data_IF_611713020811
#
_entry.id   IF_611713020811
#
_cell.length_a   1.000
_cell.length_b   1.000
_cell.length_c   1.000
_cell.angle_alpha   90.00
_cell.angle_beta   90.00
_cell.angle_gamma   90.00
#
_symmetry.space_group_name_H-M   'P 1'
#
loop_
_entity.id
_entity.type
_entity.pdbx_description
1 polymer ?
#
# COMPACT_ATOMS: atom_id res chain seq x y z
N UNK A 1 -5.07 -12.55 -12.33
CA UNK A 1 -4.77 -12.47 -11.23
C UNK A 1 -4.19 -11.05 -10.98
N UNK A 2 -3.19 -10.48 -11.29
CA UNK A 2 -2.83 -8.96 -11.31
C UNK A 2 -4.17 -7.89 -11.41
N UNK A 3 -5.36 -8.14 -12.44
CA UNK A 3 -6.80 -6.89 -12.59
C UNK A 3 -7.28 -7.22 -11.37
N UNK A 4 -7.91 -8.49 -11.15
CA UNK A 4 -8.45 -8.56 -9.61
C UNK A 4 -7.97 -8.23 -8.39
N UNK A 5 -6.19 -8.43 -7.62
CA UNK A 5 -6.01 -7.36 -6.80
C UNK A 5 -5.94 -5.54 -7.04
N UNK A 6 -5.73 -5.40 -7.89
CA UNK A 6 -5.65 -3.97 -8.29
C UNK A 6 -7.52 -3.67 -7.83
N UNK A 7 -8.05 -4.36 -8.63
CA UNK A 7 -9.86 -3.85 -8.37
C UNK A 7 -9.80 -3.94 -6.61
N UNK A 8 -9.43 -4.78 -6.04
CA UNK A 8 -9.70 -5.88 -4.42
C UNK A 8 -9.02 -3.90 -3.97
N UNK A 9 -7.85 -3.56 -4.06
CA UNK A 9 -7.01 -2.45 -3.22
C UNK A 9 -7.78 -1.69 -3.72
N UNK A 10 -8.37 -0.94 -4.87
CA UNK A 10 -9.27 -0.04 -5.36
C UNK A 10 -10.55 0.39 -4.31
N UNK A 11 -10.96 -0.69 -4.46
CA UNK A 11 -12.45 -0.85 -3.74
C UNK A 11 -12.15 -0.81 -2.12
N UNK A 12 -10.84 -1.57 -1.57
CA UNK A 12 -10.64 -0.97 0.11
C UNK A 12 -10.00 0.72 0.26
N UNK A 13 -9.62 1.01 -0.72
CA UNK A 13 -9.08 2.24 -1.15
C UNK A 13 -10.53 3.81 -1.13
N UNK A 14 -11.31 3.41 -2.19
CA UNK A 14 -12.48 3.97 -1.95
C UNK A 14 -13.47 3.91 -0.62
N UNK A 15 -13.18 2.91 -0.58
CA UNK A 15 -14.01 2.71 1.19
C UNK A 15 -13.10 3.37 2.23
N UNK A 16 -11.99 3.46 2.16
CA UNK A 16 -11.22 3.68 3.12
C UNK A 16 -10.90 5.74 2.98
N UNK A 17 -11.25 5.84 1.72
CA UNK A 17 -11.48 7.48 1.52
C UNK A 17 -12.60 8.02 1.61
N UNK A 18 -14.06 6.88 1.50
CA UNK A 18 -15.21 7.41 2.18
C UNK A 18 -15.47 7.80 3.26
N UNK A 19 -14.68 6.91 4.53
CA UNK A 19 -14.58 7.23 5.87
C UNK A 19 -13.66 8.80 6.01
N UNK A 20 -12.76 9.05 5.18
CA UNK A 20 -11.57 9.93 5.88
C UNK A 20 -12.28 11.13 4.99
N UNK A 21 -13.51 11.60 4.28
CA UNK A 21 -14.15 12.77 3.99
C UNK A 21 -14.33 13.40 5.17
N UNK A 22 -15.07 12.56 5.95
CA UNK A 22 -15.34 13.22 7.53
C UNK A 22 -14.31 13.06 8.40
N UNK A 23 -12.97 13.37 7.88
CA UNK A 23 -12.15 13.91 9.23
C UNK A 23 -11.86 15.56 9.21
N UNK A 24 -11.68 15.89 10.28
CA UNK A 24 -11.62 17.36 9.98
C UNK A 24 -10.40 17.94 9.86
N UNK A 25 -9.97 19.04 9.09
CA UNK A 25 -8.90 19.43 8.23
C UNK A 25 -8.59 18.78 7.32
N UNK A 26 -8.85 18.36 6.50
CA UNK A 26 -8.30 17.39 5.48
C UNK A 26 -7.52 18.71 4.48
N UNK A 27 -7.44 19.72 4.49
CA UNK A 27 -6.18 20.53 4.09
C UNK A 27 -6.61 20.83 2.44
N UNK A 28 -5.55 21.23 1.69
CA UNK A 28 -5.89 21.30 0.36
C UNK A 28 -6.28 20.07 -0.41
N UNK A 29 -7.63 20.20 -1.13
CA UNK A 29 -7.51 18.78 -2.29
C UNK A 29 -6.41 18.57 -3.04
N UNK A 30 -6.35 17.60 -3.04
CA UNK A 30 -5.34 16.85 -4.65
C UNK A 30 -5.66 16.69 -5.36
N UNK A 31 -4.07 17.12 -6.22
CA UNK A 31 -4.43 16.88 -8.25
C UNK A 31 -4.49 15.62 -8.61
N UNK A 32 -4.48 14.89 -8.05
CA UNK A 32 -4.20 13.25 -8.79
C UNK A 32 -5.45 12.36 -8.09
N UNK A 33 -6.04 11.47 -8.75
CA UNK A 33 -6.84 10.73 -8.21
C UNK A 33 -6.50 9.29 -7.90
N UNK A 34 -6.69 8.95 -6.81
CA UNK A 34 -6.86 7.88 -6.19
C UNK A 34 -6.00 6.60 -6.81
N UNK A 35 -6.56 6.39 -8.22
CA UNK A 35 -6.20 5.70 -9.16
C UNK A 35 -4.87 5.65 -9.69
N UNK A 36 -4.36 7.14 -9.97
CA UNK A 36 -3.41 7.39 -10.24
C UNK A 36 -1.80 7.01 -9.06
N UNK A 37 -2.91 7.40 -8.08
CA UNK A 37 -1.80 6.95 -6.34
C UNK A 37 -1.84 6.14 -6.06
N UNK A 38 -2.39 4.94 -6.77
CA UNK A 38 -2.21 3.58 -6.20
C UNK A 38 -1.43 2.84 -8.27
N UNK A 39 -1.56 3.18 -9.18
CA UNK A 39 -1.13 2.96 -10.16
C UNK A 39 0.66 4.04 -9.92
N UNK A 40 0.82 4.74 -9.13
CA UNK A 40 2.40 5.41 -9.25
C UNK A 40 3.32 4.30 -8.08
N UNK A 41 2.21 3.96 -6.99
CA UNK A 41 2.66 2.79 -5.88
C UNK A 41 3.15 1.45 -6.53
N UNK A 42 2.28 1.67 -7.14
CA UNK A 42 2.64 -0.18 -8.00
C UNK A 42 3.64 -0.14 -8.94
N UNK A 43 3.79 0.96 -9.57
CA UNK A 43 4.70 0.99 -10.48
C UNK A 43 6.22 1.44 -9.82
N UNK A 44 6.15 1.81 -8.44
CA UNK A 44 7.34 1.98 -7.72
C UNK A 44 7.57 0.69 -7.22
N UNK A 45 6.60 -0.60 -6.63
CA UNK A 45 6.94 -1.81 -6.32
C UNK A 45 7.64 -2.66 -7.17
N UNK A 46 7.00 -2.66 -8.56
CA UNK A 46 7.74 -2.92 -10.16
C UNK A 46 8.87 -2.86 -10.04
N UNK A 47 9.40 -1.13 -10.34
CA UNK A 47 10.50 -0.89 -10.52
C UNK A 47 11.61 -0.66 -9.58
N UNK A 48 11.33 -0.51 -8.57
CA UNK A 48 12.16 -0.59 -7.06
C UNK A 48 13.42 1.44 -7.26
N UNK A 49 12.26 1.85 -8.35
CA UNK A 49 12.98 3.41 -8.56
C UNK A 49 12.56 3.97 -7.20
N UNK A 50 13.87 5.11 -7.01
CA UNK A 50 13.58 6.22 -6.21
C UNK A 50 12.33 7.17 -5.52
N UNK A 51 11.65 6.97 -4.99
CA UNK A 51 10.18 8.20 -4.98
C UNK A 51 10.52 9.15 -6.01
N UNK A 52 11.91 9.87 -5.67
CA UNK A 52 12.13 11.56 -6.00
C UNK A 52 12.07 11.18 -8.04
N UNK A 53 11.92 9.89 -8.06
CA UNK A 53 12.39 9.54 -9.93
C UNK A 53 10.98 9.28 -10.30
N UNK A 54 9.96 8.95 -9.98
CA UNK A 54 8.31 9.07 -10.02
C UNK A 54 8.45 9.84 -11.19
N UNK A 55 7.93 9.16 -12.29
CA UNK A 55 6.93 10.05 -13.44
C UNK A 55 5.35 10.35 -13.00
N UNK A 56 5.97 11.45 -12.64
CA UNK A 56 4.41 12.88 -12.05
C UNK A 56 4.11 14.17 -12.72
N UNK A 57 3.61 13.49 -13.79
CA UNK A 57 3.16 14.81 -14.70
C UNK A 57 2.57 16.01 -13.55
N UNK A 58 3.52 16.95 -13.20
CA UNK A 58 3.01 18.21 -12.36
C UNK A 58 2.94 17.86 -10.83
N UNK A 59 2.78 16.94 -10.15
CA UNK A 59 2.11 16.15 -8.82
C UNK A 59 3.69 15.77 -7.89
N UNK A 60 3.60 16.49 -7.21
CA UNK A 60 4.82 15.59 -6.03
C UNK A 60 5.00 14.45 -5.25
N UNK A 61 5.93 14.06 -5.52
CA UNK A 61 6.35 12.24 -5.17
C UNK A 61 5.74 12.37 -3.25
N UNK A 62 5.82 13.44 -2.90
CA UNK A 62 5.67 13.36 -1.31
C UNK A 62 4.04 13.13 -1.09
N UNK A 63 3.20 13.95 -2.03
CA UNK A 63 1.76 13.01 -1.95
C UNK A 63 1.85 11.28 -2.14
N UNK A 64 2.36 10.63 -3.11
CA UNK A 64 2.23 9.35 -3.54
C UNK A 64 2.66 8.48 -2.24
N UNK A 65 4.12 9.06 -1.78
CA UNK A 65 4.38 8.44 -0.59
C UNK A 65 3.29 8.75 0.49
N UNK A 66 2.76 10.31 0.96
CA UNK A 66 2.16 10.49 2.52
C UNK A 66 0.83 9.31 2.22
N UNK A 67 0.35 8.85 1.18
CA UNK A 67 -1.26 8.56 0.47
C UNK A 67 -0.56 6.81 0.77
N UNK A 68 0.72 6.31 0.40
CA UNK A 68 1.43 5.10 0.17
C UNK A 68 1.69 4.91 2.26
N UNK A 69 1.94 5.60 2.81
CA UNK A 69 2.43 5.47 4.02
C UNK A 69 1.15 5.24 4.73
N UNK A 70 -0.27 6.49 4.87
CA UNK A 70 -1.26 6.89 5.35
C UNK A 70 -2.29 5.06 4.95
N UNK A 71 -2.05 4.61 4.11
CA UNK A 71 -2.97 3.37 3.74
C UNK A 71 -1.97 2.04 4.56
N UNK A 72 -0.69 1.83 4.29
CA UNK A 72 -0.19 0.82 4.86
C UNK A 72 -0.28 1.01 6.76
N UNK A 73 -0.58 2.20 7.43
CA UNK A 73 -0.99 2.50 8.89
C UNK A 73 -2.18 2.35 8.46
N UNK A 74 -3.14 2.20 7.78
CA UNK A 74 -4.54 1.60 7.70
C UNK A 74 -4.40 0.23 7.22
N UNK A 75 -3.47 -0.20 7.33
CA UNK A 75 -3.45 -2.09 6.77
C UNK A 75 -4.01 -2.10 5.65
N UNK A 76 -4.42 -1.31 4.93
CA UNK A 76 -5.46 -1.41 3.43
C UNK A 76 -4.27 -2.86 2.42
N UNK A 77 -3.14 -2.63 2.35
CA UNK A 77 -2.84 -3.64 1.62
C UNK A 77 -2.29 -4.53 2.40
N UNK A 78 -2.16 -4.66 3.41
CA UNK A 78 -1.92 -5.88 4.01
C UNK A 78 -3.23 -7.38 4.20
N UNK A 79 -4.61 -6.42 4.21
CA UNK A 79 -5.93 -7.11 4.62
C UNK A 79 -6.02 -7.66 2.96
N UNK A 80 -5.93 -6.61 2.31
CA UNK A 80 -6.24 -7.18 0.97
C UNK A 80 -5.65 -8.23 0.29
N UNK A 81 -3.72 -7.90 0.48
CA UNK A 81 -2.93 -9.32 0.41
C UNK A 81 -3.52 -10.65 1.01
N UNK A 82 -3.90 -10.70 2.31
CA UNK A 82 -4.59 -11.96 2.97
C UNK A 82 -5.80 -12.07 2.77
N UNK A 83 -6.75 -11.12 2.52
CA UNK A 83 -7.81 -12.01 1.70
C UNK A 83 -7.61 -12.45 0.60
N UNK A 84 -6.69 -12.14 -0.69
CA UNK A 84 -6.43 -12.96 -2.06
C UNK A 84 -5.74 -13.99 -1.05
N UNK A 85 -4.86 -13.87 -0.60
CA UNK A 85 -3.66 -15.39 -0.48
C UNK A 85 -5.27 -16.44 0.44
N UNK A 86 -5.61 -16.07 1.02
CA UNK A 86 -6.39 -16.99 1.72
C UNK A 86 -7.89 -17.61 1.05
N UNK A 87 -8.16 -16.81 0.27
CA UNK A 87 -9.29 -17.33 -0.93
C UNK A 87 -8.09 -18.33 -1.91
N UNK A 88 -7.14 -17.98 -2.34
CA UNK A 88 -6.57 -18.89 -3.31
C UNK A 88 -5.99 -19.81 -2.49
N UNK A 89 -5.48 -19.98 -1.26
CA UNK A 89 -5.21 -21.02 -0.88
C UNK A 89 -6.37 -22.06 -0.73
N UNK A 90 -7.78 -21.64 -0.79
CA UNK A 90 -8.84 -22.74 -0.65
C UNK A 90 -9.38 -22.97 -2.01
N UNK A 91 -8.74 -22.42 -3.17
CA UNK A 91 -9.58 -22.57 -4.32
C UNK A 91 -8.12 -23.33 -4.91
N UNK A 92 -7.04 -23.54 -4.94
CA UNK A 92 -5.62 -24.35 -5.42
C UNK A 92 -5.27 -25.27 -4.65
N UNK A 93 -5.15 -26.63 -4.68
CA UNK A 93 -4.09 -27.67 -4.09
C UNK A 93 -2.18 -27.53 -4.08
N UNK A 94 -2.35 -26.18 -4.51
CA UNK A 94 -0.85 -25.38 -4.43
C UNK A 94 -0.37 -25.03 -3.51
N UNK A 95 1.01 -25.63 -3.46
CA UNK A 95 1.94 -25.02 -2.13
C UNK A 95 1.65 -23.46 -2.16
N UNK A 96 1.11 -23.15 -1.13
CA UNK A 96 1.75 -21.72 -0.05
C UNK A 96 3.03 -21.59 0.31
N UNK A 97 3.76 -21.05 0.12
CA UNK A 97 4.90 -20.78 0.60
C UNK A 97 5.03 -19.95 1.08
N UNK A 98 5.23 -19.48 2.76
CA UNK A 98 5.05 -19.13 3.75
C UNK A 98 6.67 -18.50 3.83
N UNK A 99 7.33 -17.55 3.49
CA UNK A 99 8.85 -17.37 4.01
C UNK A 99 8.71 -16.13 5.20
N UNK A 100 9.91 -15.82 6.00
CA UNK A 100 10.40 -14.91 6.58
C UNK A 100 11.69 -14.33 5.81
N UNK A 101 10.94 -12.94 6.04
CA UNK A 101 12.51 -11.92 5.50
C UNK A 101 12.70 -10.85 6.39
N UNK A 102 13.90 -10.59 6.54
CA UNK A 102 14.46 -9.16 7.88
C UNK A 102 14.92 -8.51 7.30
N UNK A 103 14.71 -7.22 7.26
CA UNK A 103 14.71 -5.76 6.39
C UNK A 103 15.62 -5.36 7.19
N UNK A 104 17.36 -5.17 7.42
CA UNK A 104 17.90 -4.66 8.11
C UNK A 104 17.74 -3.08 7.77
N UNK A 105 18.18 -1.80 8.78
CA UNK A 105 17.74 -0.65 8.19
C UNK A 105 19.69 -0.52 8.97
N UNK A 106 20.05 0.70 7.88
CA UNK A 106 21.33 1.00 7.95
C UNK A 106 21.75 1.60 9.13
N UNK A 107 20.83 2.48 9.81
CA UNK A 107 21.29 2.33 11.60
C UNK A 107 21.03 1.91 12.44
N UNK A 108 20.94 0.81 11.91
CA UNK A 108 21.04 -0.19 13.39
C UNK A 108 20.12 0.13 14.67
N UNK A 109 19.39 0.90 14.27
CA UNK A 109 18.21 1.64 15.30
C UNK A 109 16.74 0.58 15.10
N UNK A 110 17.23 -0.48 15.87
CA UNK A 110 15.78 -1.44 16.44
C UNK A 110 14.80 -0.30 17.13
N UNK A 111 13.45 -0.04 16.49
CA UNK A 111 12.65 0.04 16.65
C UNK A 111 12.02 -0.98 17.50
N UNK A 112 12.39 -1.30 18.36
CA UNK A 112 11.93 -2.60 19.59
C UNK A 112 10.24 -1.73 19.49
N UNK A 113 9.44 -2.27 18.55
CA UNK A 113 7.79 -2.93 18.81
C UNK A 113 8.01 -3.67 19.31
N UNK A 114 7.76 -3.37 20.86
CA UNK A 114 7.44 -4.65 22.12
C UNK A 114 5.72 -4.51 21.69
N UNK A 115 6.66 -6.34 21.11
CA UNK A 115 5.05 -7.61 21.95
C UNK A 115 5.90 -8.92 22.08
N UNK A 116 6.01 -8.41 23.59
CA UNK A 116 6.21 -9.13 24.47
C UNK A 116 4.74 -10.21 24.56
N UNK A 117 5.25 -11.29 24.68
CA UNK A 117 3.92 -12.70 25.21
C UNK A 117 3.68 -12.80 23.79
#
# INVERSE_FOLDING_TARGET
>A
MRIQLNNELMHAICAFEAKRSNWPNLGRKRKLTTADILDRIVFFCRTGWQWSQLPLNGASYKTVYHYFAMWSKARIFEDVFYSCASRASRNDDGPLVIDTSYVKNVRGAITTSNNVV
#
